data_IF_414327453256
#
_entry.id   IF_414327453256
#
_cell.length_a   1.000
_cell.length_b   1.000
_cell.length_c   1.000
_cell.angle_alpha   90.00
_cell.angle_beta   90.00
_cell.angle_gamma   90.00
#
_symmetry.space_group_name_H-M   'P 1'
#
loop_
_entity.id
_entity.type
_entity.pdbx_description
1 polymer ?
#
# COMPACT_ATOMS: atom_id res chain seq x y z
N UNK A 1 19.03 -37.88 -2.88
CA UNK A 1 17.53 -38.21 -2.19
C UNK A 1 17.14 -36.63 -2.86
N UNK A 2 16.25 -36.65 -3.90
CA UNK A 2 15.83 -35.27 -3.95
C UNK A 2 14.58 -35.14 -2.89
N UNK A 3 14.88 -34.31 -2.10
CA UNK A 3 13.97 -34.10 -1.00
C UNK A 3 13.31 -32.67 -1.65
N UNK A 4 11.79 -32.96 -1.99
CA UNK A 4 11.06 -31.77 -2.38
C UNK A 4 10.58 -31.14 -1.47
N UNK A 5 10.97 -29.94 -1.26
CA UNK A 5 10.46 -28.91 -0.20
C UNK A 5 9.14 -28.75 -0.60
N UNK A 6 8.44 -28.89 1.16
CA UNK A 6 7.39 -28.79 0.89
C UNK A 6 6.60 -27.21 0.92
N UNK A 7 5.41 -27.78 -0.10
CA UNK A 7 4.80 -26.04 -0.19
C UNK A 7 3.86 -25.50 1.12
N UNK A 8 4.21 -24.24 1.33
CA UNK A 8 3.15 -23.66 2.29
C UNK A 8 1.98 -22.57 1.22
N UNK A 9 1.28 -22.75 2.34
CA UNK A 9 0.14 -21.97 2.12
C UNK A 9 0.13 -20.72 2.43
N UNK A 10 -0.07 -19.60 1.36
CA UNK A 10 0.06 -18.03 1.40
C UNK A 10 -1.46 -17.80 1.56
N UNK A 11 -1.29 -16.43 2.64
CA UNK A 11 -2.83 -15.57 2.80
C UNK A 11 -2.43 -13.73 2.93
N UNK A 12 -3.14 -13.01 2.49
CA UNK A 12 -2.95 -11.67 3.30
C UNK A 12 -4.43 -11.56 3.93
N UNK A 13 -4.18 -10.43 4.98
CA UNK A 13 -5.02 -10.53 5.66
C UNK A 13 -4.60 -8.35 5.63
N UNK A 14 -6.07 -8.09 5.72
CA UNK A 14 -6.07 -6.30 5.95
C UNK A 14 -6.34 -5.77 7.24
N UNK A 15 -5.67 -5.41 7.85
CA UNK A 15 -6.07 -5.03 9.59
C UNK A 15 -6.38 -3.14 8.99
N UNK A 16 -7.30 -2.84 9.62
CA UNK A 16 -7.15 -1.10 9.79
C UNK A 16 -6.22 -0.60 10.51
N UNK A 17 -5.29 0.08 10.54
CA UNK A 17 -4.64 0.82 11.46
C UNK A 17 -5.04 1.61 12.52
N UNK A 18 -4.39 1.47 14.00
CA UNK A 18 -4.86 2.55 15.27
C UNK A 18 -5.04 3.91 14.77
N UNK A 19 -5.78 5.32 15.35
CA UNK A 19 -5.71 6.17 15.58
C UNK A 19 -4.77 6.90 15.10
N UNK A 20 -3.54 6.40 15.66
CA UNK A 20 -2.41 7.34 16.22
C UNK A 20 -1.41 7.03 15.41
N UNK A 21 -1.61 5.63 14.03
CA UNK A 21 -0.59 5.13 13.43
C UNK A 21 -0.28 6.43 12.30
N UNK A 22 1.19 6.39 11.62
CA UNK A 22 1.77 7.25 10.77
C UNK A 22 0.98 7.09 9.67
N UNK A 23 0.98 5.98 9.17
CA UNK A 23 0.12 5.20 7.95
C UNK A 23 -1.12 4.91 8.23
N UNK A 24 -2.39 5.61 7.96
CA UNK A 24 -3.74 5.91 8.07
C UNK A 24 -4.58 4.77 6.94
N UNK A 25 -3.75 4.25 5.97
CA UNK A 25 -4.26 2.95 4.81
C UNK A 25 -4.35 1.40 5.94
N UNK A 26 -5.40 0.72 5.45
CA UNK A 26 -5.22 -0.59 5.91
C UNK A 26 -3.74 -1.06 5.93
N UNK A 27 -3.62 -1.65 6.79
CA UNK A 27 -2.03 -3.09 6.75
C UNK A 27 -2.74 -3.91 5.80
N UNK A 28 -1.77 -4.06 5.47
CA UNK A 28 -1.31 -6.05 4.43
C UNK A 28 -0.95 -6.64 4.86
N UNK A 29 -1.12 -7.20 5.59
CA UNK A 29 -0.42 -8.40 6.56
C UNK A 29 -0.43 -10.04 5.93
N UNK A 30 0.75 -10.75 5.35
CA UNK A 30 1.50 -11.74 5.13
C UNK A 30 1.18 -12.78 6.06
N UNK A 31 -0.07 -13.84 5.36
CA UNK A 31 0.03 -15.00 6.20
C UNK A 31 0.60 -15.90 5.76
N UNK A 32 1.25 -16.97 6.45
CA UNK A 32 1.86 -17.81 6.09
C UNK A 32 1.72 -19.34 7.13
N UNK A 33 0.38 -20.80 6.40
CA UNK A 33 0.11 -20.98 7.37
C UNK A 33 -0.99 -21.01 8.20
N UNK A 34 -1.76 -19.67 7.77
CA UNK A 34 -3.05 -18.79 8.41
C UNK A 34 -2.12 -17.86 9.61
N UNK A 35 -0.80 -18.49 9.99
CA UNK A 35 -0.23 -17.65 10.71
C UNK A 35 0.31 -15.47 10.59
N UNK A 36 0.09 -14.97 10.92
CA UNK A 36 0.47 -13.57 10.96
C UNK A 36 1.81 -13.72 11.18
N UNK A 37 2.45 -13.40 9.45
CA UNK A 37 4.13 -13.85 9.86
C UNK A 37 4.83 -12.50 10.25
N UNK A 38 3.76 -11.73 10.63
CA UNK A 38 4.70 -10.17 11.16
C UNK A 38 4.39 -10.14 12.36
N UNK A 39 3.24 -10.31 13.20
CA UNK A 39 3.33 -10.95 14.38
C UNK A 39 4.37 -11.64 15.27
N UNK A 40 4.82 -12.35 14.11
CA UNK A 40 5.81 -13.50 14.55
C UNK A 40 7.40 -12.88 14.27
N UNK A 41 7.12 -12.44 14.06
CA UNK A 41 8.77 -11.99 13.07
C UNK A 41 9.17 -10.72 13.88
N UNK A 42 8.20 -9.82 14.00
CA UNK A 42 8.62 -8.10 14.29
C UNK A 42 7.27 -7.80 15.35
N UNK A 43 7.02 -8.21 16.29
CA UNK A 43 6.26 -8.26 17.67
C UNK A 43 6.02 -6.78 17.73
N UNK A 44 4.92 -5.48 17.69
CA UNK A 44 4.58 -4.41 17.40
C UNK A 44 5.31 -3.82 16.28
N UNK A 45 5.89 -3.64 15.20
CA UNK A 45 5.71 -3.58 14.10
C UNK A 45 4.81 -3.51 13.35
N UNK A 46 4.91 -2.59 12.49
CA UNK A 46 4.03 -1.73 11.24
C UNK A 46 4.35 -2.29 10.10
N UNK A 47 2.97 -3.16 8.92
CA UNK A 47 3.50 -3.73 8.08
C UNK A 47 3.52 -2.39 6.94
N UNK A 48 4.80 -2.27 6.47
CA UNK A 48 5.31 -1.71 5.17
C UNK A 48 4.18 -1.60 4.04
N UNK A 49 3.87 -2.85 3.81
CA UNK A 49 2.74 -3.14 2.86
C UNK A 49 1.44 -2.48 3.14
N UNK A 50 0.26 -1.82 2.49
CA UNK A 50 -0.78 -1.32 3.29
C UNK A 50 -1.37 -1.38 2.02
N UNK A 51 -2.86 -1.20 1.95
CA UNK A 51 -4.11 -1.40 0.51
C UNK A 51 -3.70 0.30 -0.15
N UNK A 52 -2.90 0.88 0.01
CA UNK A 52 -2.20 1.65 -1.39
C UNK A 52 -1.48 1.22 -1.82
N UNK A 53 -0.29 0.59 -1.34
CA UNK A 53 0.98 -0.48 -2.37
C UNK A 53 -0.07 -1.38 -3.49
N UNK A 54 -1.58 -1.77 -2.43
CA UNK A 54 -2.23 -3.13 -3.68
C UNK A 54 -3.25 -2.16 -4.65
N UNK A 55 -2.87 -0.95 -5.45
CA UNK A 55 -3.66 0.02 -5.88
C UNK A 55 -3.12 -0.80 -7.27
N UNK A 56 -4.28 -0.87 -8.44
CA UNK A 56 -3.69 -0.75 -9.76
C UNK A 56 -3.10 -2.51 -9.99
N UNK A 57 -2.95 -3.04 -11.01
CA UNK A 57 -2.90 -4.12 -11.45
C UNK A 57 -1.57 -4.94 -10.52
N UNK A 58 -2.19 -6.40 -10.59
CA UNK A 58 -1.37 -7.21 -9.14
C UNK A 58 -0.24 -6.97 -9.28
N UNK A 59 0.61 -7.23 -10.16
CA UNK A 59 1.99 -7.50 -11.34
C UNK A 59 2.66 -6.35 -10.17
N UNK A 60 2.28 -5.03 -10.16
CA UNK A 60 2.81 -3.61 -9.61
C UNK A 60 2.83 -3.86 -8.35
N UNK A 61 2.29 -4.86 -7.19
CA UNK A 61 2.68 -5.08 -5.83
C UNK A 61 3.79 -5.21 -5.41
N UNK A 62 4.18 -4.93 -4.09
CA UNK A 62 5.65 -5.45 -3.42
C UNK A 62 5.55 -6.98 -3.46
N UNK A 63 4.47 -8.05 -3.54
CA UNK A 63 4.36 -8.97 -3.26
C UNK A 63 3.94 -10.06 -4.66
N UNK A 64 3.83 -9.04 -5.99
CA UNK A 64 3.85 -9.54 -7.01
C UNK A 64 5.19 -10.50 -7.23
N UNK A 65 4.88 -11.90 -7.73
CA UNK A 65 6.66 -12.75 -8.15
C UNK A 65 6.58 -12.59 -9.42
N UNK A 66 8.34 -12.37 -9.95
CA UNK A 66 8.54 -12.37 -11.20
C UNK A 66 9.59 -13.21 -11.24
N UNK A 67 10.42 -13.69 -12.81
CA UNK A 67 11.51 -14.55 -12.44
C UNK A 67 12.47 -13.73 -12.01
N UNK A 68 12.51 -12.11 -12.06
CA UNK A 68 13.58 -11.69 -11.04
C UNK A 68 13.45 -11.37 -9.64
N UNK A 69 14.30 -11.80 -8.93
CA UNK A 69 14.54 -11.79 -7.55
C UNK A 69 14.14 -10.06 -7.28
N UNK A 70 13.10 -10.34 -6.43
CA UNK A 70 13.10 -8.72 -5.67
C UNK A 70 12.92 -8.33 -4.00
N UNK A 71 13.96 -7.93 -3.42
CA UNK A 71 13.84 -7.72 -1.96
C UNK A 71 12.38 -6.53 -2.29
N UNK A 72 12.12 -7.14 -0.88
CA UNK A 72 10.42 -7.00 -0.91
C UNK A 72 10.36 -6.50 1.02
N UNK A 73 10.20 -5.10 1.47
CA UNK A 73 10.56 -4.71 2.84
C UNK A 73 8.47 -5.06 3.57
N UNK A 74 8.70 -5.90 4.07
CA UNK A 74 7.26 -6.16 5.02
C UNK A 74 7.16 -5.75 5.87
N UNK A 75 8.27 -5.46 7.13
CA UNK A 75 7.60 -4.48 8.07
C UNK A 75 8.74 -3.69 8.55
N UNK A 76 8.33 -2.28 9.24
CA UNK A 76 9.31 -1.32 9.89
C UNK A 76 8.50 -0.74 11.54
N UNK A 77 9.11 -0.09 12.55
CA UNK A 77 8.39 0.55 13.28
C UNK A 77 7.84 1.86 13.14
N UNK A 78 6.71 2.00 11.69
CA UNK A 78 6.59 3.04 11.48
C UNK A 78 7.39 4.51 11.22
N UNK A 79 8.53 4.12 10.72
CA UNK A 79 9.43 4.99 11.03
C UNK A 79 10.32 4.84 9.58
N UNK A 80 11.10 6.16 9.70
CA UNK A 80 12.30 5.64 8.03
C UNK A 80 13.03 4.27 8.55
N UNK A 81 13.08 3.08 7.78
CA UNK A 81 13.89 2.16 7.83
C UNK A 81 15.13 1.84 7.63
N UNK A 82 15.77 2.97 7.71
CA UNK A 82 17.05 3.50 8.03
C UNK A 82 17.48 3.98 9.50
N UNK A 83 16.44 4.29 10.23
CA UNK A 83 16.25 4.63 11.69
C UNK A 83 16.45 3.24 12.62
N UNK A 84 15.23 2.65 12.29
CA UNK A 84 15.01 1.58 13.28
C UNK A 84 14.57 0.55 12.83
N UNK A 85 15.44 0.13 11.32
CA UNK A 85 15.42 -1.23 10.97
C UNK A 85 13.89 -1.55 10.69
N UNK A 86 13.96 -3.04 10.41
CA UNK A 86 12.70 -3.67 9.17
C UNK A 86 12.97 -5.48 9.08
N UNK A 87 11.93 -5.73 8.43
CA UNK A 87 11.80 -7.47 8.03
C UNK A 87 12.14 -7.10 6.37
N UNK A 88 12.72 -7.70 6.10
CA UNK A 88 12.92 -7.96 4.69
C UNK A 88 12.87 -9.30 4.28
N UNK A 89 12.35 -9.73 2.57
CA UNK A 89 12.50 -10.93 2.17
C UNK A 89 12.96 -10.84 0.79
N UNK A 90 13.20 -11.76 0.12
CA UNK A 90 13.71 -11.59 -1.15
C UNK A 90 12.21 -12.60 -1.90
N UNK A 91 11.69 -12.25 -2.85
CA UNK A 91 10.73 -12.94 -3.36
C UNK A 91 10.98 -12.77 -5.11
N UNK A 92 10.69 -14.03 -5.40
CA UNK A 92 11.11 -14.83 -6.61
C UNK A 92 9.92 -15.90 -7.26
N UNK A 93 9.55 -15.60 -8.21
CA UNK A 93 8.65 -16.84 -8.97
C UNK A 93 9.77 -17.89 -9.42
N UNK A 94 9.56 -18.90 -9.24
CA UNK A 94 10.89 -20.19 -10.04
C UNK A 94 9.60 -21.31 -10.37
N UNK A 95 9.17 -21.44 -12.01
CA UNK A 95 8.29 -22.04 -12.34
C UNK A 95 7.10 -22.25 -12.01
N UNK A 96 6.84 -23.53 -11.15
CA UNK A 96 5.45 -22.77 -10.71
C UNK A 96 5.39 -22.82 -8.88
N UNK A 97 6.50 -22.29 -8.38
CA UNK A 97 6.44 -22.05 -7.33
C UNK A 97 7.10 -20.58 -6.75
N UNK A 98 6.86 -20.27 -5.91
CA UNK A 98 6.76 -18.76 -5.52
C UNK A 98 7.87 -19.03 -4.48
N UNK A 99 9.32 -18.28 -4.25
CA UNK A 99 10.16 -18.34 -3.16
C UNK A 99 9.81 -17.27 -2.62
N UNK A 100 9.78 -17.47 -1.39
CA UNK A 100 10.47 -16.20 -0.37
C UNK A 100 11.61 -16.41 0.33
N UNK A 101 12.79 -15.82 0.43
CA UNK A 101 14.05 -16.48 0.31
C UNK A 101 15.21 -15.28 1.01
N UNK A 102 16.11 -15.62 1.23
CA UNK A 102 17.28 -14.49 2.01
C UNK A 102 16.36 -13.40 2.92
N UNK A 103 16.12 -13.88 4.33
CA UNK A 103 15.20 -13.08 5.09
C UNK A 103 16.17 -12.34 5.70
N UNK A 104 16.05 -11.30 6.08
CA UNK A 104 16.71 -10.27 7.04
C UNK A 104 15.80 -9.77 8.02
N UNK A 105 16.35 -10.09 9.10
CA UNK A 105 16.18 -8.64 10.22
C UNK A 105 16.88 -7.81 10.56
N UNK A 106 16.71 -6.50 10.06
CA UNK A 106 17.87 -5.40 10.72
C UNK A 106 17.22 -4.20 11.71
N UNK A 107 15.95 -4.81 12.45
CA UNK A 107 15.46 -4.36 13.61
C UNK A 107 15.91 -4.70 14.76
N UNK A 108 16.09 -6.26 14.96
CA UNK A 108 16.73 -7.39 15.96
C UNK A 108 17.21 -8.54 15.52
N UNK A 109 18.74 -8.39 15.19
CA UNK A 109 19.17 -9.39 14.74
C UNK A 109 19.30 -11.03 15.40
N UNK A 110 18.59 -10.34 17.13
CA UNK A 110 18.47 -11.54 18.00
C UNK A 110 17.27 -12.23 17.57
N UNK A 111 16.21 -11.37 16.96
CA UNK A 111 15.20 -12.43 16.42
C UNK A 111 15.33 -13.31 15.33
N UNK A 112 15.47 -14.66 15.34
CA UNK A 112 15.22 -15.82 14.07
C UNK A 112 14.67 -15.30 13.25
N UNK A 113 15.00 -14.84 12.07
CA UNK A 113 13.78 -15.28 10.94
C UNK A 113 13.49 -16.47 10.08
N UNK A 114 12.21 -16.41 9.58
CA UNK A 114 11.94 -17.22 8.77
C UNK A 114 13.03 -18.28 8.36
N UNK A 115 12.81 -19.55 8.01
CA UNK A 115 13.52 -20.64 7.21
C UNK A 115 12.98 -20.07 5.61
N UNK A 116 13.51 -20.26 4.49
CA UNK A 116 13.07 -20.40 2.95
C UNK A 116 11.42 -20.74 2.62
N UNK A 117 10.78 -20.23 2.56
CA UNK A 117 9.45 -20.48 1.88
C UNK A 117 8.90 -20.78 0.85
N UNK A 118 7.99 -21.78 0.37
CA UNK A 118 8.12 -22.06 -0.70
C UNK A 118 6.61 -22.24 -1.03
N UNK A 119 5.60 -21.53 -2.02
CA UNK A 119 4.36 -21.25 -2.64
C UNK A 119 4.13 -21.89 -3.65
N UNK A 120 3.02 -22.77 -3.87
CA UNK A 120 2.22 -22.79 -5.05
C UNK A 120 2.17 -21.60 -6.06
N UNK A 121 2.80 -21.21 -7.14
CA UNK A 121 2.30 -19.87 -7.85
C UNK A 121 1.04 -19.40 -8.04
N UNK A 122 -0.08 -20.77 -8.65
CA UNK A 122 -1.17 -20.28 -9.17
C UNK A 122 -1.91 -20.15 -7.71
N UNK A 123 -1.58 -20.67 -6.23
CA UNK A 123 -2.64 -20.37 -5.36
C UNK A 123 -1.76 -19.19 -5.10
N UNK A 124 -0.85 -18.90 -5.00
CA UNK A 124 -0.25 -17.52 -4.95
C UNK A 124 -0.65 -16.41 -5.39
N UNK A 125 -0.97 -16.52 -6.51
CA UNK A 125 -1.17 -15.23 -7.77
C UNK A 125 -3.10 -15.12 -7.61
N UNK A 126 -3.48 -16.41 -7.24
CA UNK A 126 -4.87 -16.26 -6.64
C UNK A 126 -5.66 -15.76 -5.29
N UNK A 127 -4.47 -16.10 -4.44
CA UNK A 127 -4.48 -15.05 -3.27
C UNK A 127 -4.33 -13.86 -3.87
N UNK A 128 -3.34 -13.21 -4.07
CA UNK A 128 -3.71 -11.66 -4.87
C UNK A 128 -4.67 -11.14 -5.07
N UNK A 129 -5.04 -11.92 -6.30
CA UNK A 129 -6.38 -11.13 -6.88
C UNK A 129 -7.60 -11.16 -6.16
N UNK A 130 -7.75 -12.55 -5.34
CA UNK A 130 -8.52 -11.80 -4.31
C UNK A 130 -8.21 -10.97 -2.85
N UNK A 131 -7.32 -10.72 -2.56
CA UNK A 131 -7.09 -9.63 -1.76
C UNK A 131 -7.54 -8.06 -2.54
N UNK A 132 -7.35 -8.17 -3.69
CA UNK A 132 -7.25 -7.04 -4.64
C UNK A 132 -8.99 -6.91 -4.96
N UNK A 133 -9.60 -7.80 -4.92
CA UNK A 133 -11.34 -7.59 -4.96
C UNK A 133 -12.26 -7.55 -3.75
N UNK A 134 -10.96 -7.84 -2.54
CA UNK A 134 -11.63 -7.85 -1.07
C UNK A 134 -11.93 -6.45 -0.71
N UNK A 135 -13.48 -5.82 -0.83
CA UNK A 135 -13.42 -4.56 -0.35
C UNK A 135 -14.53 -4.07 1.05
N UNK A 136 -14.78 -5.89 1.73
CA UNK A 136 -15.72 -5.76 2.84
C UNK A 136 -15.57 -5.67 4.22
N UNK A 137 -13.99 -4.94 4.08
CA UNK A 137 -13.53 -4.36 5.26
C UNK A 137 -13.68 -2.95 5.55
N UNK A 138 -13.53 -2.23 4.06
CA UNK A 138 -13.85 -0.77 3.61
C UNK A 138 -15.26 -0.26 4.74
N UNK A 139 -14.48 0.83 5.36
CA UNK A 139 -15.29 1.87 5.59
C UNK A 139 -15.47 2.96 4.75
N UNK A 140 -17.39 3.83 4.62
CA UNK A 140 -17.09 4.72 3.75
C UNK A 140 -15.68 5.91 3.25
N UNK A 141 -14.68 6.13 4.48
CA UNK A 141 -13.97 6.83 4.16
C UNK A 141 -12.74 6.04 3.30
N UNK A 142 -12.70 4.38 3.80
CA UNK A 142 -11.27 4.21 3.13
C UNK A 142 -12.15 3.61 1.31
N UNK A 143 -13.30 3.56 0.92
CA UNK A 143 -13.51 3.73 -0.36
C UNK A 143 -13.20 4.99 -0.67
N UNK A 144 -13.57 5.96 -0.10
CA UNK A 144 -13.39 7.19 -1.22
C UNK A 144 -11.79 7.18 -0.57
N UNK A 145 -11.09 7.24 -0.31
CA UNK A 145 -9.27 7.00 -0.28
C UNK A 145 -9.27 6.57 -1.57
N UNK A 146 -9.69 5.29 -1.80
CA UNK A 146 -9.35 3.95 -2.63
C UNK A 146 -9.74 4.98 -3.93
N UNK A 147 -11.13 5.01 -4.37
CA UNK A 147 -11.50 5.35 -5.43
C UNK A 147 -11.17 7.21 -5.84
N UNK A 148 -10.59 7.51 -5.03
CA UNK A 148 -9.86 8.98 -5.38
C UNK A 148 -8.78 8.97 -5.96
N UNK A 149 -7.88 7.79 -5.10
CA UNK A 149 -6.67 7.52 -5.33
C UNK A 149 -6.31 6.84 -6.63
N UNK A 150 -7.12 5.89 -6.85
CA UNK A 150 -7.58 5.56 -8.54
C UNK A 150 -7.99 6.38 -9.63
N UNK A 151 -8.44 7.43 -9.43
CA UNK A 151 -9.11 8.57 -10.28
C UNK A 151 -7.95 9.35 -10.19
N UNK A 152 -7.41 9.88 -9.16
CA UNK A 152 -6.28 10.73 -9.18
C UNK A 152 -5.11 9.85 -10.16
N UNK A 153 -4.84 8.62 -10.04
CA UNK A 153 -3.57 8.05 -10.74
C UNK A 153 -3.81 7.99 -12.20
N UNK A 154 -5.39 7.80 -12.43
CA UNK A 154 -5.62 8.01 -13.83
C UNK A 154 -5.32 8.99 -14.20
N UNK A 155 -5.32 10.62 -13.87
CA UNK A 155 -5.51 11.51 -14.48
C UNK A 155 -3.99 12.36 -14.92
N UNK A 156 -3.47 11.92 -13.86
CA UNK A 156 -1.93 12.37 -13.59
C UNK A 156 -0.91 11.83 -14.46
N UNK A 157 -0.97 10.35 -14.91
CA UNK A 157 -0.37 9.48 -15.69
C UNK A 157 -0.18 10.83 -17.24
N UNK A 158 -0.12 11.64 -17.92
CA UNK A 158 -0.71 12.73 -18.39
C UNK A 158 -0.02 13.88 -18.77
N UNK A 159 1.22 14.13 -19.19
CA UNK A 159 2.06 15.18 -19.44
C UNK A 159 1.58 16.74 -18.92
N UNK A 160 0.76 16.89 -17.72
CA UNK A 160 0.26 18.28 -17.60
C UNK A 160 -0.29 18.04 -16.34
N UNK A 161 0.99 18.92 -15.27
CA UNK A 161 0.35 19.65 -14.31
C UNK A 161 1.75 20.12 -13.68
N UNK A 162 2.26 21.38 -12.79
CA UNK A 162 3.28 21.12 -12.44
C UNK A 162 2.82 20.36 -10.86
N UNK A 163 2.30 20.06 -10.80
CA UNK A 163 1.89 20.09 -9.17
C UNK A 163 1.56 17.67 -9.23
N UNK A 164 1.63 17.22 -8.45
CA UNK A 164 1.86 15.75 -8.48
C UNK A 164 0.86 14.98 -7.19
N UNK A 165 0.43 14.44 -7.31
CA UNK A 165 -0.02 13.77 -5.76
C UNK A 165 0.86 13.12 -5.06
N UNK A 166 1.13 13.78 -3.94
CA UNK A 166 2.05 13.08 -2.82
C UNK A 166 1.27 12.15 -2.28
N UNK A 167 0.09 12.07 -1.69
CA UNK A 167 -0.37 10.95 -0.54
C UNK A 167 -2.11 11.52 -0.85
N UNK A 168 -2.68 10.49 -0.37
CA UNK A 168 -3.72 10.19 -0.48
C UNK A 168 -4.23 9.53 0.84
N UNK A 169 -4.84 10.02 1.75
CA UNK A 169 -5.02 9.43 3.18
C UNK A 169 -6.14 9.57 3.78
N UNK A 170 -6.42 8.37 4.11
CA UNK A 170 -8.46 7.96 4.95
C UNK A 170 -7.75 8.75 6.37
N UNK A 171 -8.87 9.69 6.79
CA UNK A 171 -8.71 9.92 8.22
C UNK A 171 -10.11 9.86 9.14
N UNK A 172 -10.06 8.69 9.60
CA UNK A 172 -11.28 8.19 10.45
C UNK A 172 -11.55 8.59 12.08
N UNK A 173 -10.79 9.88 11.99
CA UNK A 173 -11.49 10.91 13.16
C UNK A 173 -12.87 11.11 12.73
N UNK A 174 -13.36 11.68 13.43
CA UNK A 174 -14.56 12.49 13.05
C UNK A 174 -14.97 13.76 13.47
N UNK A 175 -15.10 14.83 12.75
CA UNK A 175 -15.76 14.02 10.83
C UNK A 175 -14.71 13.27 10.22
N UNK A 176 -15.37 11.92 9.71
CA UNK A 176 -14.21 11.23 9.09
C UNK A 176 -14.07 12.16 7.23
N UNK A 177 -12.56 11.41 7.12
CA UNK A 177 -12.35 12.95 5.73
C UNK A 177 -11.23 11.57 4.82
N UNK A 178 -10.88 12.29 4.08
CA UNK A 178 -9.56 11.87 2.57
C UNK A 178 -8.97 13.14 2.88
N UNK A 179 -7.64 13.14 3.17
CA UNK A 179 -6.63 14.07 2.82
C UNK A 179 -5.91 14.19 1.47
N UNK A 180 -5.98 15.23 0.55
CA UNK A 180 -4.91 14.51 -0.66
C UNK A 180 -3.77 15.93 -0.49
N UNK A 181 -2.47 15.26 -0.45
CA UNK A 181 -1.51 16.73 -0.60
C UNK A 181 -0.60 15.84 -1.70
N UNK A 182 -0.44 17.57 -2.68
CA UNK A 182 -0.05 18.06 -3.72
C UNK A 182 1.57 18.36 -3.30
N UNK A 183 2.47 17.72 -4.08
CA UNK A 183 3.93 18.20 -4.30
C UNK A 183 4.10 19.52 -5.72
N UNK A 184 5.66 19.45 -5.72
CA UNK A 184 5.74 20.53 -7.59
C UNK A 184 6.99 19.04 -7.98
N UNK A 185 6.41 18.88 -8.88
CA UNK A 185 7.41 18.37 -10.11
C UNK A 185 8.78 18.46 -9.53
N UNK A 186 9.64 17.68 -9.55
CA UNK A 186 11.09 17.77 -9.42
C UNK A 186 11.30 18.50 -8.48
N UNK A 187 10.81 19.06 -7.48
CA UNK A 187 11.00 19.76 -6.43
C UNK A 187 10.80 19.01 -4.95
N UNK A 188 11.85 19.28 -4.38
CA UNK A 188 11.80 18.63 -2.58
C UNK A 188 11.08 19.41 -1.99
N UNK A 189 9.96 19.49 -1.59
CA UNK A 189 8.85 20.22 -0.79
C UNK A 189 9.25 20.78 0.00
N UNK A 190 9.21 22.11 0.61
CA UNK A 190 9.50 22.72 1.65
C UNK A 190 8.69 22.67 2.77
N UNK A 191 8.88 22.67 4.26
CA UNK A 191 7.54 22.78 5.09
C UNK A 191 6.86 23.67 4.35
N UNK A 192 5.14 23.30 4.87
CA UNK A 192 4.59 24.54 4.03
C UNK A 192 3.66 24.84 3.00
N UNK A 193 4.85 24.59 1.53
CA UNK A 193 4.27 24.42 0.35
C UNK A 193 3.78 23.47 -0.18
N UNK A 194 2.90 22.60 0.86
CA UNK A 194 2.18 21.31 0.16
C UNK A 194 0.40 21.94 0.45
N UNK A 195 0.06 21.76 -0.73
CA UNK A 195 -1.10 21.89 -0.62
C UNK A 195 -2.08 20.76 -0.27
N UNK A 196 -2.81 20.88 0.66
CA UNK A 196 -3.91 20.14 1.19
C UNK A 196 -5.24 20.40 0.56
N UNK A 197 -6.15 19.14 0.18
CA UNK A 197 -7.38 19.15 0.15
C UNK A 197 -7.79 18.31 0.64
N UNK A 198 -9.41 18.29 1.66
CA UNK A 198 -9.87 17.64 2.48
C UNK A 198 -11.11 17.34 1.53
N UNK A 199 -11.64 15.97 1.41
CA UNK A 199 -12.66 15.45 1.21
C UNK A 199 -13.92 14.87 2.51
N UNK A 200 -14.58 16.03 3.22
CA UNK A 200 -15.64 15.30 4.19
C UNK A 200 -16.04 14.40 3.51
N UNK A 201 -16.60 12.77 4.29
CA UNK A 201 -16.64 11.60 4.42
C UNK A 201 -18.30 11.91 5.18
N UNK A 202 -18.79 12.48 4.58
CA UNK A 202 -20.50 12.86 5.88
C UNK A 202 -21.45 13.01 5.07
N UNK A 203 -22.61 12.38 5.73
CA UNK A 203 -24.25 12.34 4.63
C UNK A 203 -24.37 11.42 4.16
N UNK A 204 -25.65 11.56 3.59
CA UNK A 204 -26.10 10.39 2.73
C UNK A 204 -25.86 9.97 1.20
N UNK A 205 -25.04 11.12 0.83
CA UNK A 205 -24.90 10.82 -0.76
C UNK A 205 -24.14 9.57 -0.63
N UNK A 206 -23.81 8.90 -2.40
CA UNK A 206 -22.69 7.57 -2.41
C UNK A 206 -21.66 8.12 -2.51
N UNK A 207 -20.35 7.51 -1.68
CA UNK A 207 -18.85 7.65 -1.82
C UNK A 207 -18.74 7.71 -2.87
N UNK A 208 -18.80 7.14 -4.43
CA UNK A 208 -18.64 7.28 -5.36
C UNK A 208 -18.69 8.91 -6.58
N UNK A 209 -20.06 9.13 -6.14
CA UNK A 209 -20.37 10.74 -6.57
C UNK A 209 -19.68 11.37 -6.07
N UNK A 210 -19.75 11.11 -4.49
CA UNK A 210 -18.61 12.53 -3.60
C UNK A 210 -17.42 12.45 -4.08
N UNK A 211 -17.01 11.19 -4.49
CA UNK A 211 -15.17 11.27 -4.69
C UNK A 211 -15.38 11.73 -6.15
N UNK A 212 -16.51 11.27 -7.48
CA UNK A 212 -16.22 11.83 -8.47
C UNK A 212 -16.49 13.50 -8.93
N UNK A 213 -17.12 14.23 -8.31
CA UNK A 213 -17.31 15.58 -7.74
C UNK A 213 -15.71 16.28 -7.44
N UNK A 214 -15.17 15.67 -6.44
CA UNK A 214 -14.08 15.91 -6.19
C UNK A 214 -12.94 16.21 -6.68
N UNK A 215 -12.85 14.69 -7.36
CA UNK A 215 -11.61 14.81 -8.29
C UNK A 215 -11.93 15.64 -9.93
N UNK A 216 -13.03 15.67 -10.18
CA UNK A 216 -13.28 16.61 -11.43
C UNK A 216 -12.72 18.13 -10.55
N UNK A 217 -13.23 18.69 -9.84
CA UNK A 217 -13.01 20.04 -8.64
C UNK A 217 -11.44 19.89 -8.86
N UNK A 218 -10.70 19.06 -7.85
CA UNK A 218 -9.40 19.23 -8.06
C UNK A 218 -8.76 19.05 -9.67
N UNK A 219 -8.86 18.59 -10.47
CA UNK A 219 -8.56 18.40 -11.83
C UNK A 219 -8.73 19.92 -12.43
N UNK A 220 -9.91 20.53 -12.53
CA UNK A 220 -10.52 21.71 -12.65
C UNK A 220 -9.51 22.78 -12.62
N UNK A 221 -9.13 22.88 -11.19
CA UNK A 221 -8.32 23.92 -10.97
C UNK A 221 -6.77 23.69 -10.97
N UNK A 222 -6.46 22.39 -10.61
CA UNK A 222 -4.67 22.23 -11.57
C UNK A 222 -4.66 22.46 -13.26
N UNK A 223 -5.68 22.73 -14.35
CA UNK A 223 -5.62 22.71 -15.26
C UNK A 223 -5.74 24.31 -15.48
N UNK A 224 -6.90 25.15 -14.82
CA UNK A 224 -7.28 26.47 -14.56
C UNK A 224 -5.84 27.16 -13.97
N UNK A 225 -4.87 26.78 -13.32
CA UNK A 225 -3.44 27.10 -12.77
C UNK A 225 -2.64 27.41 -13.76
N UNK A 226 -2.59 25.92 -14.26
CA UNK A 226 -1.57 26.00 -15.98
C UNK A 226 -2.02 27.05 -17.05
N UNK A 227 -2.88 27.71 -16.81
CA UNK A 227 -3.67 28.75 -17.63
C UNK A 227 -3.50 30.02 -17.43
N UNK A 228 -3.43 30.32 -16.28
CA UNK A 228 -3.12 31.32 -15.89
C UNK A 228 -1.64 32.11 -15.46
N UNK A 229 -0.28 31.36 -15.68
CA UNK A 229 0.36 31.71 -15.65
C UNK A 229 1.41 31.56 -16.88
N UNK A 230 0.59 32.85 -17.66
CA UNK A 230 1.17 33.00 -19.51
C UNK A 230 1.27 34.67 -19.56
#
# INVERSE_FOLDING_TARGET
>A
MDHSVPLSSFGLRVVVPHAQAMEQWAEVRPLVEGRDLLADVHPGGTSSCSRRHLLGPAETWPFAASGEPRRVELSNNDCVTACCGGIFVTIRRHGDRVLWTSWENTHDIRVPVPADVHFDADRYDAELARAASDVSWEQPVDTAARLLAEELAAHTGTEHGARVVIAVTPERTEPARVTVRFGRRGVPSAPGERLVRELLVAGEEPVRELVRRFALRILAEDLGATLGSR
#
